data_IF_762076606834
#
_entry.id   IF_762076606834
#
_cell.length_a   1.000
_cell.length_b   1.000
_cell.length_c   1.000
_cell.angle_alpha   90.00
_cell.angle_beta   90.00
_cell.angle_gamma   90.00
#
_symmetry.space_group_name_H-M   'P 1'
#
loop_
_entity.id
_entity.type
_entity.pdbx_description
1 polymer ?
#
# COMPACT_ATOMS: atom_id res chain seq x y z
N UNK A 1 4.18 -22.44 9.51
CA UNK A 1 5.74 -21.67 9.31
C UNK A 1 6.27 -20.05 10.08
N UNK A 2 6.92 -20.15 10.90
CA UNK A 2 6.90 -18.92 11.84
C UNK A 2 8.01 -18.09 11.50
N UNK A 3 8.35 -17.04 11.05
CA UNK A 3 9.58 -16.27 10.76
C UNK A 3 10.04 -15.49 11.60
N UNK A 4 11.28 -14.91 11.82
CA UNK A 4 11.20 -14.15 13.19
C UNK A 4 12.49 -13.58 12.30
N UNK A 5 12.34 -12.17 12.90
CA UNK A 5 13.90 -11.54 11.75
C UNK A 5 14.17 -10.02 12.76
N UNK A 6 15.26 -9.97 13.51
CA UNK A 6 15.84 -9.04 14.15
C UNK A 6 16.06 -7.51 13.51
N UNK A 7 15.33 -6.95 13.74
CA UNK A 7 15.50 -5.27 12.95
C UNK A 7 16.10 -4.19 13.93
N UNK A 8 16.83 -3.36 13.87
CA UNK A 8 16.30 -2.03 14.66
C UNK A 8 15.37 -1.16 13.45
N UNK A 9 14.20 -0.76 14.71
CA UNK A 9 13.44 0.18 14.12
C UNK A 9 13.98 1.42 13.77
N UNK A 10 13.37 2.11 12.88
CA UNK A 10 13.67 3.52 12.66
C UNK A 10 12.32 4.31 12.48
N UNK A 11 11.48 5.10 13.69
CA UNK A 11 10.65 5.85 13.31
C UNK A 11 10.43 6.19 11.97
N UNK A 12 10.94 6.88 11.07
CA UNK A 12 10.62 6.85 9.75
C UNK A 12 10.24 5.97 8.95
N UNK A 13 10.34 5.02 9.19
CA UNK A 13 10.01 3.65 8.80
C UNK A 13 8.37 3.33 9.31
N UNK A 14 7.86 3.87 9.69
CA UNK A 14 6.63 4.15 10.33
C UNK A 14 5.64 5.26 9.26
N UNK A 15 6.19 6.17 8.90
CA UNK A 15 5.76 6.98 7.37
C UNK A 15 6.05 7.00 6.54
N UNK A 16 4.80 6.12 5.40
CA UNK A 16 5.04 5.99 4.17
C UNK A 16 5.68 7.03 3.14
N UNK A 17 5.61 7.99 3.64
CA UNK A 17 5.67 9.13 2.94
C UNK A 17 7.48 9.96 3.23
N UNK A 18 7.84 9.38 4.46
CA UNK A 18 9.43 9.50 4.76
C UNK A 18 10.05 8.45 4.46
N UNK A 19 10.03 7.25 4.06
CA UNK A 19 10.61 6.05 4.19
C UNK A 19 11.41 5.95 2.59
N UNK A 20 13.05 5.65 3.50
CA UNK A 20 13.16 5.30 2.40
C UNK A 20 13.40 4.14 1.45
N UNK A 21 13.49 3.96 -0.04
CA UNK A 21 13.50 2.46 -1.18
C UNK A 21 14.59 1.86 -0.46
N UNK A 22 14.19 1.13 0.34
CA UNK A 22 15.09 -0.17 1.04
C UNK A 22 14.19 -1.26 1.25
N UNK A 23 14.69 -2.73 1.41
CA UNK A 23 13.93 -4.05 1.38
C UNK A 23 13.64 -4.01 3.19
N UNK A 24 14.19 -3.57 4.30
CA UNK A 24 13.97 -3.79 5.61
C UNK A 24 12.62 -2.80 5.81
N UNK A 25 13.06 -1.57 5.61
CA UNK A 25 11.73 -0.51 5.91
C UNK A 25 10.23 -0.93 5.01
N UNK A 26 10.69 -1.31 3.81
CA UNK A 26 8.86 -2.38 2.87
C UNK A 26 8.19 -3.67 3.89
N UNK A 27 9.51 -4.35 4.65
CA UNK A 27 8.63 -5.23 5.23
C UNK A 27 8.09 -4.73 6.72
N UNK A 28 8.43 -3.89 7.12
CA UNK A 28 7.49 -2.67 8.27
C UNK A 28 6.55 -2.51 7.44
N UNK A 29 6.67 -1.48 6.32
CA UNK A 29 5.50 -0.74 5.44
C UNK A 29 4.12 -1.90 5.14
N UNK A 30 4.43 -3.29 4.19
CA UNK A 30 3.54 -4.36 4.02
C UNK A 30 2.77 -4.76 5.26
N UNK A 31 3.37 -4.77 6.47
CA UNK A 31 2.71 -5.03 7.44
C UNK A 31 1.80 -4.15 7.74
N UNK A 32 1.96 -2.60 7.84
CA UNK A 32 1.12 -1.55 8.52
C UNK A 32 0.49 -1.01 7.74
N UNK A 33 0.78 -0.62 6.28
CA UNK A 33 0.12 -0.25 5.15
C UNK A 33 -0.74 -0.81 3.47
N UNK A 34 -1.07 -0.47 3.02
CA UNK A 34 -1.37 -0.83 1.88
C UNK A 34 -1.45 0.34 1.12
N UNK A 35 -1.08 -0.03 -0.51
CA UNK A 35 -0.96 0.91 -1.08
C UNK A 35 -2.34 0.60 -2.02
N UNK A 36 -2.42 1.69 -3.49
CA UNK A 36 -3.29 0.76 -3.97
C UNK A 36 -2.97 -0.17 -5.21
N UNK A 37 -1.35 -0.57 -5.65
CA UNK A 37 -1.20 -1.61 -5.89
C UNK A 37 0.40 -1.84 -5.42
N UNK A 38 0.30 -2.71 -4.91
CA UNK A 38 2.04 -3.18 -5.11
C UNK A 38 2.51 -4.74 -5.33
N UNK A 39 3.65 -4.91 -5.54
CA UNK A 39 3.90 -6.13 -5.70
C UNK A 39 3.80 -6.88 -4.50
N UNK A 40 3.29 -8.61 -5.25
CA UNK A 40 2.64 -9.28 -4.06
C UNK A 40 3.15 -10.94 -5.12
N UNK A 41 2.63 -11.51 -4.59
CA UNK A 41 3.11 -12.56 -5.40
C UNK A 41 2.64 -12.98 -6.49
N UNK A 42 1.12 -12.13 -6.91
CA UNK A 42 0.75 -12.39 -8.26
C UNK A 42 1.58 -11.88 -9.12
N UNK A 43 2.46 -10.69 -8.71
CA UNK A 43 3.21 -9.56 -9.61
C UNK A 43 3.61 -8.80 -8.75
N UNK A 44 4.56 -7.88 -10.23
CA UNK A 44 4.66 -6.47 -9.48
C UNK A 44 3.88 -5.44 -9.44
N UNK A 45 2.47 -5.59 -10.02
CA UNK A 45 1.21 -4.84 -10.18
C UNK A 45 0.14 -5.15 -9.74
N UNK A 46 0.04 -6.26 -8.61
CA UNK A 46 -1.24 -7.14 -7.80
C UNK A 46 -2.07 -5.75 -7.01
N UNK A 47 -3.31 -5.87 -7.37
CA UNK A 47 -4.17 -5.34 -6.76
C UNK A 47 -4.07 -5.31 -5.13
N UNK A 48 -4.12 -4.03 -4.34
CA UNK A 48 -3.66 -4.30 -2.95
C UNK A 48 -5.26 -3.38 -2.03
N UNK A 49 -5.02 -1.91 -1.89
CA UNK A 49 -6.16 -1.25 -1.34
C UNK A 49 -7.55 -1.25 -2.73
N UNK A 50 -6.74 -1.00 -4.30
CA UNK A 50 -7.88 -0.89 -5.06
C UNK A 50 -8.10 -2.67 -5.91
N UNK A 51 -9.10 -3.14 -5.99
CA UNK A 51 -9.56 -4.05 -6.60
C UNK A 51 -9.30 -3.75 -7.96
N UNK A 52 -9.41 -2.91 -8.83
CA UNK A 52 -9.53 -2.84 -10.21
C UNK A 52 -8.82 -1.48 -10.30
N UNK A 53 -8.21 -1.41 -12.08
CA UNK A 53 -8.10 0.50 -12.35
C UNK A 53 -8.35 -0.30 -13.73
N UNK A 54 -8.53 1.29 -14.23
CA UNK A 54 -8.75 1.46 -15.91
C UNK A 54 -7.46 2.25 -16.35
N UNK A 55 -6.69 2.54 -17.39
CA UNK A 55 -6.16 3.36 -18.34
C UNK A 55 -6.93 3.99 -18.99
N UNK A 56 -6.94 5.44 -19.58
CA UNK A 56 -7.53 6.28 -20.65
C UNK A 56 -6.94 6.25 -22.08
N UNK A 57 -7.27 5.98 -23.22
CA UNK A 57 -6.42 5.53 -24.82
C UNK A 57 -5.27 6.36 -24.53
N UNK A 58 -4.76 7.42 -24.11
CA UNK A 58 -4.07 8.05 -24.20
C UNK A 58 -2.78 7.66 -23.00
N UNK A 59 -3.03 7.47 -22.06
CA UNK A 59 -2.41 6.64 -20.77
C UNK A 59 -2.02 8.09 -19.85
N UNK A 60 -2.97 9.24 -20.26
CA UNK A 60 -2.48 10.57 -18.94
C UNK A 60 -3.38 9.77 -17.55
N UNK A 61 -4.42 9.02 -17.77
CA UNK A 61 -5.20 9.18 -17.24
C UNK A 61 -5.66 7.79 -16.08
N UNK A 62 -5.92 7.50 -15.20
CA UNK A 62 -6.00 6.08 -14.48
C UNK A 62 -6.80 6.37 -13.17
N UNK A 63 -7.79 5.53 -12.95
CA UNK A 63 -8.75 4.98 -12.61
C UNK A 63 -8.68 3.86 -11.62
N UNK A 64 -8.84 3.93 -10.25
CA UNK A 64 -9.03 3.26 -9.57
C UNK A 64 -9.85 3.08 -9.03
N UNK A 65 -10.82 1.53 -8.42
CA UNK A 65 -12.05 1.50 -7.83
C UNK A 65 -11.22 0.53 -6.43
N UNK A 66 -11.74 1.27 -5.38
CA UNK A 66 -11.32 0.86 -4.25
C UNK A 66 -12.10 -0.23 -4.03
N UNK A 67 -11.28 -1.19 -2.79
CA UNK A 67 -12.21 -2.15 -1.82
C UNK A 67 -13.37 -1.57 -0.81
N UNK A 68 -14.57 -2.00 -1.13
CA UNK A 68 -15.80 -1.88 -0.24
C UNK A 68 -15.48 -2.22 1.15
N UNK A 69 -15.65 -1.24 1.95
CA UNK A 69 -15.70 -1.36 3.22
C UNK A 69 -14.12 -1.47 4.03
N UNK A 70 -13.17 -1.41 2.91
CA UNK A 70 -11.91 -0.42 3.71
C UNK A 70 -11.88 0.07 4.94
N UNK A 71 -11.60 -0.38 5.85
CA UNK A 71 -11.43 0.24 7.23
C UNK A 71 -9.75 0.44 7.61
N UNK A 72 -9.77 1.77 8.28
CA UNK A 72 -8.01 1.84 8.78
C UNK A 72 -8.33 0.90 9.76
N UNK A 73 -7.22 0.92 10.76
CA UNK A 73 -7.22 0.21 12.39
C UNK A 73 -8.11 0.75 13.24
N UNK A 74 -8.29 1.82 13.08
CA UNK A 74 -9.01 2.87 14.31
C UNK A 74 -10.56 2.63 14.09
N UNK A 75 -10.84 2.02 12.96
CA UNK A 75 -12.55 1.67 12.55
C UNK A 75 -12.85 2.69 11.47
N UNK A 76 -12.33 3.65 11.62
CA UNK A 76 -12.60 4.89 10.32
C UNK A 76 -12.46 4.33 8.69
N UNK A 77 -13.79 4.37 7.82
CA UNK A 77 -13.67 4.11 6.54
C UNK A 77 -12.48 4.44 6.06
N UNK A 78 -11.60 4.18 4.92
CA UNK A 78 -10.67 3.86 3.64
C UNK A 78 -11.64 4.80 2.45
N UNK A 79 -11.14 6.50 2.06
CA UNK A 79 -12.20 6.64 0.76
C UNK A 79 -10.53 7.35 0.26
N UNK A 80 -11.39 7.63 -0.91
CA UNK A 80 -10.82 8.38 -1.86
C UNK A 80 -10.15 9.59 -1.39
N UNK A 81 -10.40 10.43 -0.19
CA UNK A 81 -10.14 11.37 -0.25
C UNK A 81 -8.88 11.25 0.89
N UNK A 82 -8.23 10.16 1.07
CA UNK A 82 -7.36 9.48 2.19
C UNK A 82 -6.49 8.77 1.25
N UNK A 83 -6.40 8.30 -0.16
CA UNK A 83 -5.69 8.38 -1.51
C UNK A 83 -5.13 9.46 -2.02
N UNK A 84 -5.90 11.23 -2.33
CA UNK A 84 -5.58 11.78 -3.26
C UNK A 84 -4.43 12.08 -3.06
N UNK A 85 -3.72 12.20 -1.42
CA UNK A 85 -2.36 12.59 -1.42
C UNK A 85 -0.83 12.06 -1.19
#
# INVERSE_FOLDING_TARGET
MAWAVHVTLAPRWLDPGETESAIIPFIVLYALHDALVKPMPAGLNTPSLAESWSVSPDGTGYEFALRQGARFHNGDPVTAEDVKF
#
